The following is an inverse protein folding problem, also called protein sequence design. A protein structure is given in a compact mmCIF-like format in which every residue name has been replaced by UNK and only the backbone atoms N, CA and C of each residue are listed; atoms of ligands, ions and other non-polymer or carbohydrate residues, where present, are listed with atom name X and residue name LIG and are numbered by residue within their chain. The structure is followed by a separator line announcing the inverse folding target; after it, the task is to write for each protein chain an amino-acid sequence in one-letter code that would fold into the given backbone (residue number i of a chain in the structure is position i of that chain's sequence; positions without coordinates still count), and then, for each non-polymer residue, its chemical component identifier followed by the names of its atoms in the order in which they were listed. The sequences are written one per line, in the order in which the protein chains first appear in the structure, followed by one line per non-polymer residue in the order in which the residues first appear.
data_IF_872620877639
#
_entry.id   IF_872620877639
#
_cell.length_a   1.000
_cell.length_b   1.000
_cell.length_c   1.000
_cell.angle_alpha   90.00
_cell.angle_beta   90.00
_cell.angle_gamma   90.00
#
_symmetry.space_group_name_H-M   'P 1'
#
loop_
_entity.id
_entity.type
_entity.pdbx_description
1 polymer ?
#
# COMPACT_ATOMS: atom_id res chain seq x y z
N UNK A 1 -11.36 -45.44 0.13
CA UNK A 1 -11.51 -43.26 0.14
C UNK A 1 -12.86 -43.26 0.19
N UNK A 2 -13.58 -43.14 1.06
CA UNK A 2 -15.70 -42.95 1.35
C UNK A 2 -15.88 -42.12 0.12
N UNK A 3 -16.98 -42.81 -0.74
CA UNK A 3 -17.88 -42.05 -1.93
C UNK A 3 -18.20 -40.39 -1.71
N UNK A 4 -18.30 -39.81 -0.36
CA UNK A 4 -18.74 -38.74 0.06
C UNK A 4 -17.67 -37.63 -0.03
N UNK A 5 -16.37 -38.35 -0.19
CA UNK A 5 -15.07 -37.86 0.04
C UNK A 5 -14.72 -37.93 -2.05
N UNK A 6 -14.98 -38.40 -2.17
CA UNK A 6 -15.16 -38.27 -3.83
C UNK A 6 -15.77 -37.67 -4.75
N UNK A 7 -16.70 -37.54 -4.10
CA UNK A 7 -17.83 -36.38 -4.53
C UNK A 7 -17.46 -35.05 -4.05
N UNK A 8 -17.01 -34.92 -2.93
CA UNK A 8 -16.37 -33.71 -2.63
C UNK A 8 -15.19 -32.96 -3.61
N UNK A 9 -14.53 -33.91 -3.43
CA UNK A 9 -13.31 -33.68 -4.42
C UNK A 9 -13.67 -33.35 -5.75
N UNK A 10 -14.63 -34.30 -6.43
CA UNK A 10 -15.15 -34.24 -7.59
C UNK A 10 -15.94 -32.65 -7.94
N UNK A 11 -16.73 -32.00 -7.08
CA UNK A 11 -17.00 -30.81 -6.98
C UNK A 11 -16.66 -29.52 -6.88
N UNK A 12 -15.68 -29.78 -5.91
CA UNK A 12 -14.51 -28.57 -6.04
C UNK A 12 -13.80 -28.57 -7.32
N UNK A 13 -12.88 -30.07 -7.66
CA UNK A 13 -12.14 -29.73 -9.21
C UNK A 13 -13.53 -28.84 -9.93
N UNK A 14 -14.72 -29.83 -10.24
CA UNK A 14 -15.43 -28.65 -11.02
C UNK A 14 -15.99 -26.95 -10.64
N UNK A 15 -15.71 -26.65 -9.44
CA UNK A 15 -15.82 -25.47 -9.46
C UNK A 15 -14.38 -24.54 -9.49
N UNK A 16 -13.47 -25.24 -8.88
CA UNK A 16 -11.62 -24.78 -9.48
C UNK A 16 -11.65 -24.71 -10.90
N UNK A 17 -11.74 -25.49 -11.89
CA UNK A 17 -11.92 -25.40 -13.05
C UNK A 17 -12.66 -24.31 -13.89
N UNK A 18 -13.76 -23.80 -13.09
CA UNK A 18 -14.40 -22.32 -13.63
C UNK A 18 -13.71 -21.51 -13.71
N UNK A 19 -13.26 -21.26 -12.25
CA UNK A 19 -11.92 -20.13 -11.94
C UNK A 19 -11.02 -20.02 -12.70
N UNK A 20 -10.60 -20.69 -13.17
CA UNK A 20 -8.94 -20.88 -13.70
C UNK A 20 -9.11 -20.04 -15.24
N UNK A 21 -9.79 -19.84 -16.01
CA UNK A 21 -10.12 -18.67 -16.45
C UNK A 21 -9.81 -17.24 -16.19
N UNK A 22 -10.55 -16.87 -14.79
CA UNK A 22 -10.62 -15.62 -14.09
C UNK A 22 -9.16 -15.26 -13.51
N UNK A 23 -8.42 -16.74 -12.67
CA UNK A 23 -7.50 -16.59 -12.23
C UNK A 23 -6.25 -16.32 -13.54
N UNK A 24 -5.96 -16.73 -14.36
CA UNK A 24 -5.82 -16.46 -15.82
C UNK A 24 -5.55 -15.04 -16.31
N UNK A 25 -6.99 -14.31 -16.32
CA UNK A 25 -7.25 -13.37 -16.42
C UNK A 25 -6.79 -11.99 -15.91
N UNK A 26 -6.89 -12.08 -14.20
CA UNK A 26 -6.49 -11.14 -13.41
C UNK A 26 -5.18 -11.30 -13.14
N UNK A 27 -4.18 -12.56 -13.36
CA UNK A 27 -2.87 -12.66 -12.60
C UNK A 27 -2.22 -12.19 -13.91
N UNK A 28 -2.81 -12.57 -15.35
CA UNK A 28 -1.99 -12.07 -16.67
C UNK A 28 -1.93 -9.94 -16.48
N UNK A 29 -2.98 -9.31 -16.42
CA UNK A 29 -3.38 -8.35 -16.32
C UNK A 29 -2.47 -7.61 -15.25
N UNK A 30 -1.97 -8.26 -14.17
CA UNK A 30 -0.90 -7.86 -12.79
C UNK A 30 0.29 -8.33 -13.48
N UNK A 31 0.40 -9.20 -14.10
CA UNK A 31 2.08 -9.27 -15.09
C UNK A 31 2.24 -8.30 -16.32
N UNK A 32 1.36 -8.42 -16.76
CA UNK A 32 1.25 -7.40 -18.07
C UNK A 32 1.38 -5.65 -17.49
N UNK A 33 0.80 -5.63 -16.56
CA UNK A 33 0.38 -4.00 -16.01
C UNK A 33 2.34 -3.87 -15.60
N UNK A 34 2.75 -5.06 -14.94
CA UNK A 34 4.38 -5.06 -14.78
C UNK A 34 5.30 -5.10 -15.83
N UNK A 35 5.13 -6.07 -16.57
CA UNK A 35 6.08 -5.55 -17.98
C UNK A 35 6.10 -4.40 -18.59
N UNK A 36 4.69 -3.93 -18.79
CA UNK A 36 4.18 -2.76 -19.67
C UNK A 36 4.78 -1.68 -18.88
N UNK A 37 5.10 -1.21 -17.48
CA UNK A 37 5.57 -0.57 -16.61
C UNK A 37 7.25 -0.46 -17.00
N UNK A 38 7.94 -1.05 -17.25
CA UNK A 38 8.85 -1.17 -17.87
C UNK A 38 9.18 -1.67 -19.03
N UNK A 39 8.47 -1.67 -19.97
CA UNK A 39 8.39 -1.75 -21.29
C UNK A 39 8.93 -3.03 -22.09
N UNK A 40 9.03 -4.28 -20.74
CA UNK A 40 8.91 -5.25 -21.76
C UNK A 40 8.41 -6.47 -22.16
N UNK A 41 6.99 -6.33 -22.65
CA UNK A 41 5.89 -6.87 -22.83
C UNK A 41 5.94 -8.17 -23.60
N UNK A 42 7.25 -8.30 -24.71
CA UNK A 42 7.96 -8.99 -25.49
C UNK A 42 7.64 -10.56 -24.87
N UNK A 43 8.16 -10.31 -23.60
CA UNK A 43 8.19 -11.44 -22.64
C UNK A 43 6.62 -12.72 -21.98
N UNK A 44 5.56 -11.83 -21.93
CA UNK A 44 4.68 -11.75 -21.59
C UNK A 44 3.87 -12.99 -22.18
N UNK A 45 4.19 -13.66 -23.46
CA UNK A 45 3.73 -14.96 -23.95
C UNK A 45 3.99 -15.98 -23.68
N UNK A 46 5.23 -15.70 -23.12
CA UNK A 46 5.97 -16.83 -21.78
C UNK A 46 5.45 -17.19 -20.70
N UNK A 47 4.84 -16.47 -20.31
CA UNK A 47 4.06 -16.70 -18.82
C UNK A 47 2.93 -16.76 -18.87
N UNK A 48 1.99 -16.71 -19.83
CA UNK A 48 0.53 -17.71 -19.73
C UNK A 48 0.37 -19.00 -19.89
N UNK A 49 1.58 -19.61 -20.24
CA UNK A 49 1.58 -21.17 -20.42
C UNK A 49 2.06 -21.35 -18.52
N UNK A 50 2.22 -21.11 -17.74
CA UNK A 50 2.61 -21.19 -16.60
C UNK A 50 1.55 -21.02 -15.31
N UNK A 51 0.63 -22.02 -15.47
CA UNK A 51 -0.88 -22.22 -14.45
C UNK A 51 -0.16 -21.96 -13.20
N UNK A 52 1.06 -22.81 -12.59
CA UNK A 52 1.13 -22.86 -11.05
C UNK A 52 1.77 -21.14 -10.98
N UNK A 53 2.59 -20.41 -11.54
CA UNK A 53 2.77 -19.13 -11.00
C UNK A 53 1.40 -18.36 -11.32
N UNK A 54 0.91 -18.39 -12.12
CA UNK A 54 -0.57 -17.38 -11.98
C UNK A 54 -1.68 -17.71 -10.77
N UNK A 55 -1.51 -18.92 -10.39
CA UNK A 55 -2.08 -18.85 -8.78
C UNK A 55 -1.41 -18.26 -7.81
N UNK A 56 0.08 -18.48 -8.13
CA UNK A 56 0.53 -17.55 -6.70
C UNK A 56 0.35 -16.32 -6.96
N UNK A 57 0.50 -15.54 -7.82
CA UNK A 57 0.43 -14.58 -8.66
C UNK A 57 -0.73 -13.98 -8.10
N UNK A 58 -2.05 -14.66 -8.44
CA UNK A 58 -3.21 -13.91 -7.36
C UNK A 58 -3.47 -14.34 -6.10
N UNK A 59 -2.87 -14.99 -5.50
CA UNK A 59 -2.96 -15.40 -4.11
C UNK A 59 -1.83 -14.14 -3.29
N UNK A 60 -0.81 -13.84 -3.68
CA UNK A 60 -0.01 -12.71 -3.18
C UNK A 60 -0.65 -11.66 -3.81
N UNK A 61 -1.31 -10.91 -5.16
CA UNK A 61 -1.91 -9.77 -5.05
C UNK A 61 -3.45 -9.74 -4.16
N UNK A 62 -4.12 -10.70 -3.66
CA UNK A 62 -5.24 -10.97 -2.77
C UNK A 62 -4.84 -10.13 -1.61
N UNK A 63 -3.75 -10.93 -0.87
CA UNK A 63 -3.27 -10.36 0.46
C UNK A 63 -2.33 -9.25 0.43
N UNK A 64 -2.06 -8.63 -0.15
CA UNK A 64 -1.66 -7.46 -0.99
C UNK A 64 -2.16 -6.38 -0.51
N UNK A 65 -3.80 -7.04 -1.29
CA UNK A 65 -5.00 -5.63 -1.66
C UNK A 65 -5.84 -6.11 -0.11
N UNK A 66 -5.68 -7.23 0.30
CA UNK A 66 -6.53 -6.84 1.99
C UNK A 66 -5.56 -5.82 3.01
N UNK A 67 -4.11 -6.32 2.75
CA UNK A 67 -3.00 -5.38 3.71
C UNK A 67 -3.38 -4.09 3.51
N UNK A 68 -3.16 -3.60 1.90
CA UNK A 68 -3.69 -2.29 1.74
C UNK A 68 -4.60 -1.81 2.16
N UNK A 69 -5.84 -2.42 1.94
CA UNK A 69 -7.34 -1.86 2.00
C UNK A 69 -7.43 -2.13 3.50
N UNK A 70 -6.70 -2.80 4.37
CA UNK A 70 -6.89 -2.63 6.06
C UNK A 70 -5.86 -1.34 6.47
N UNK A 71 -4.87 -1.17 5.75
CA UNK A 71 -4.55 0.10 5.99
C UNK A 71 -4.82 1.35 6.16
N UNK A 72 -5.74 1.44 5.01
CA UNK A 72 -6.45 2.76 4.22
C UNK A 72 -7.43 2.89 5.01
N UNK A 73 -8.35 1.68 5.63
CA UNK A 73 -9.31 1.90 6.37
C UNK A 73 -9.79 2.23 7.78
N UNK A 74 -8.24 1.74 8.49
CA UNK A 74 -8.12 2.01 10.15
C UNK A 74 -8.49 3.14 11.01
N UNK A 75 -8.52 4.19 10.13
CA UNK A 75 -9.64 5.31 11.24
C UNK A 75 -11.15 5.26 11.00
N UNK A 76 -11.58 4.33 9.37
CA UNK A 76 -13.01 4.08 10.04
C UNK A 76 -13.01 2.64 10.88
N UNK A 77 -12.23 1.95 10.57
CA UNK A 77 -12.65 0.55 11.81
C UNK A 77 -12.81 0.65 12.80
N UNK A 78 -11.48 1.46 13.77
CA UNK A 78 -11.94 2.28 15.03
C UNK A 78 -12.85 2.58 15.25
N UNK A 79 -13.70 3.59 14.20
CA UNK A 79 -14.79 4.12 15.47
C UNK A 79 -16.05 3.41 14.71
N UNK A 80 -15.70 1.98 13.71
CA UNK A 80 -17.42 1.01 13.67
C UNK A 80 -16.97 -0.17 14.62
N UNK A 81 -15.61 -0.47 15.31
CA UNK A 81 -15.33 -1.46 16.41
C UNK A 81 -16.23 -0.77 17.94
N UNK A 82 -15.96 0.89 17.46
CA UNK A 82 -16.39 1.27 19.09
C UNK A 82 -17.99 1.29 18.97
N UNK A 83 -18.77 1.68 18.10
CA UNK A 83 -20.05 1.64 18.25
C UNK A 83 -20.63 0.65 17.81
N UNK A 84 -19.84 -0.54 17.21
CA UNK A 84 -20.45 -2.04 17.27
C UNK A 84 -20.36 -2.61 18.74
N UNK A 85 -19.65 -2.05 19.46
CA UNK A 85 -19.23 -2.49 20.78
C UNK A 85 -19.82 -2.23 22.02
N UNK A 86 -20.77 -0.87 21.74
CA UNK A 86 -21.02 0.25 22.67
C UNK A 86 -22.48 0.10 22.65
N UNK A 87 -22.89 0.45 21.24
CA UNK A 87 -24.13 0.42 21.10
C UNK A 87 -25.34 -0.48 21.58
N UNK A 88 -24.88 -1.55 22.07
CA UNK A 88 -25.92 -2.33 22.94
C UNK A 88 -26.50 -1.60 24.26
N UNK A 89 -26.39 -0.66 24.35
CA UNK A 89 -26.55 0.05 26.21
C UNK A 89 -26.68 1.74 26.01
N UNK A 90 -26.63 2.44 24.55
CA UNK A 90 -25.95 3.54 24.99
C UNK A 90 -27.11 4.39 25.34
N UNK A 91 -27.27 5.29 26.61
CA UNK A 91 -27.83 6.30 26.80
C UNK A 91 -26.90 7.85 26.81
N UNK A 92 -26.27 7.61 24.69
CA UNK A 92 -25.62 8.10 24.27
C UNK A 92 -25.48 8.60 22.81
N UNK A 93 -26.80 8.06 22.39
CA UNK A 93 -27.06 8.02 20.92
C UNK A 93 -26.57 9.54 20.04
N UNK A 94 -26.52 10.47 20.47
CA UNK A 94 -26.83 11.64 20.06
C UNK A 94 -25.08 12.16 19.87
N UNK A 95 -23.96 11.26 20.99
CA UNK A 95 -22.61 11.42 20.54
C UNK A 95 -22.19 10.72 19.44
N UNK A 96 -22.51 9.26 19.39
CA UNK A 96 -22.60 7.83 18.61
C UNK A 96 -22.62 8.65 16.83
N UNK A 97 -23.36 9.92 16.59
CA UNK A 97 -23.84 9.70 15.43
C UNK A 97 -22.92 10.70 15.13
N UNK A 98 -22.41 11.64 15.75
CA UNK A 98 -21.48 12.23 15.24
C UNK A 98 -19.92 12.49 14.92
N UNK A 99 -19.57 11.08 15.75
CA UNK A 99 -18.12 10.66 15.44
C UNK A 99 -17.77 10.68 14.39
N UNK A 100 -18.25 10.43 12.84
CA UNK A 100 -17.65 10.01 11.97
C UNK A 100 -16.78 11.51 11.43
N UNK A 101 -18.66 12.78 11.42
CA UNK A 101 -17.46 13.56 11.11
C UNK A 101 -16.66 14.84 11.80
N UNK A 102 -16.68 14.33 13.04
CA UNK A 102 -15.51 15.38 14.05
C UNK A 102 -14.31 14.67 13.89
N UNK A 103 -14.23 13.73 14.05
CA UNK A 103 -13.25 12.46 13.83
C UNK A 103 -11.93 13.13 12.76
N UNK A 104 -12.79 13.31 11.08
CA UNK A 104 -12.41 13.84 10.28
C UNK A 104 -12.00 15.45 10.37
N UNK A 105 -13.00 16.13 10.75
CA UNK A 105 -12.37 17.52 11.04
C UNK A 105 -11.10 17.87 12.07
N UNK A 106 -11.30 17.24 13.17
CA UNK A 106 -9.89 16.98 13.93
C UNK A 106 -8.73 16.47 13.39
N UNK A 107 -8.98 15.13 12.57
CA UNK A 107 -7.74 14.89 11.38
C UNK A 107 -7.45 16.12 10.36
N UNK A 108 -8.02 16.25 9.65
CA UNK A 108 -7.96 17.92 9.04
C UNK A 108 -6.91 18.64 9.71
N UNK A 109 -7.68 19.18 11.22
CA UNK A 109 -6.87 20.14 11.72
C UNK A 109 -5.51 19.43 12.34
N UNK A 110 -5.05 18.21 12.27
CA UNK A 110 -3.44 17.43 12.96
C UNK A 110 -3.28 17.86 11.24
N UNK A 111 -3.56 17.38 10.49
CA UNK A 111 -2.79 17.42 9.45
C UNK A 111 -2.13 19.16 9.30
N UNK A 112 -3.42 19.92 9.13
CA UNK A 112 -3.00 21.30 9.03
C UNK A 112 -1.84 21.68 9.65
N UNK A 113 -2.06 21.37 11.03
CA UNK A 113 -0.72 21.58 11.62
C UNK A 113 0.43 20.94 11.67
N UNK A 114 0.48 19.65 11.12
CA UNK A 114 1.73 19.52 10.48
C UNK A 114 2.22 19.77 9.35
N UNK A 115 1.19 20.13 8.22
CA UNK A 115 2.07 20.68 7.06
C UNK A 115 2.44 21.84 7.07
N UNK A 116 1.08 23.17 7.95
CA UNK A 116 1.23 24.60 7.34
C UNK A 116 3.00 24.92 8.37
N UNK A 117 3.06 24.30 9.09
CA UNK A 117 4.66 25.02 9.23
C UNK A 117 5.84 24.88 8.48
N UNK A 118 5.51 24.07 7.22
CA UNK A 118 6.77 23.82 6.33
C UNK A 118 6.40 24.97 5.66
N UNK A 119 5.13 25.10 5.49
CA UNK A 119 5.11 26.23 4.26
C UNK A 119 5.95 27.40 4.61
N UNK A 120 6.96 27.56 3.83
CA UNK A 120 7.74 29.24 3.83
C UNK A 120 7.41 30.64 4.12
N UNK A 121 6.14 30.49 3.78
CA UNK A 121 5.24 31.75 3.79
C UNK A 121 4.98 32.01 5.47
N UNK A 122 4.32 31.16 5.64
CA UNK A 122 3.82 31.01 7.30
C UNK A 122 4.95 30.75 8.07
N UNK A 123 6.65 29.97 7.71
CA UNK A 123 7.22 29.69 7.91
C UNK A 123 7.64 31.49 8.96
N UNK A 124 8.05 32.57 7.74
CA UNK A 124 8.48 33.62 7.89
C UNK A 124 7.63 34.45 8.79
N UNK A 125 6.12 34.49 8.88
CA UNK A 125 5.30 35.09 9.81
C UNK A 125 5.23 34.27 10.99
N UNK A 126 5.47 33.09 11.63
CA UNK A 126 5.41 32.33 12.51
C UNK A 126 6.52 32.40 13.20
N UNK A 127 7.94 32.94 12.84
CA UNK A 127 9.78 33.13 12.23
C UNK A 127 10.25 31.62 12.38
N UNK A 128 9.93 30.56 12.30
CA UNK A 128 9.92 29.47 12.05
C UNK A 128 9.91 28.67 13.00
N UNK A 129 9.09 28.75 14.09
CA UNK A 129 7.78 28.29 14.94
C UNK A 129 7.22 26.49 14.32
N UNK A 130 7.93 25.54 14.65
CA UNK A 130 7.32 24.47 14.41
C UNK A 130 6.87 24.02 15.66
N UNK A 131 5.68 23.57 15.48
CA UNK A 131 4.79 23.03 16.90
C UNK A 131 5.26 21.37 16.80
N UNK A 132 5.64 21.34 18.33
CA UNK A 132 6.70 19.90 18.68
C UNK A 132 5.81 19.02 18.68
N UNK A 133 4.91 17.45 17.91
CA UNK A 133 4.47 16.28 17.90
C UNK A 133 3.44 16.41 19.46
N UNK A 134 4.19 16.47 20.66
CA UNK A 134 3.60 16.20 21.79
C UNK A 134 2.45 17.66 21.82
N UNK A 135 2.75 18.47 21.76
CA UNK A 135 1.89 19.88 21.69
C UNK A 135 0.94 19.77 21.11
N UNK A 136 0.97 18.88 19.07
CA UNK A 136 0.24 18.73 18.51
C UNK A 136 -0.91 17.73 18.89
N UNK A 137 -0.17 16.67 19.28
CA UNK A 137 -1.16 15.67 20.08
C UNK A 137 -2.41 16.02 21.45
N UNK A 138 -1.82 16.92 22.21
CA UNK A 138 -2.26 17.48 23.42
C UNK A 138 -3.26 18.33 22.65
N UNK A 139 -3.51 19.23 22.20
CA UNK A 139 -4.61 20.05 21.40
C UNK A 139 -5.65 19.15 21.02
N UNK A 140 -5.06 18.08 20.20
CA UNK A 140 -6.25 17.00 19.41
C UNK A 140 -6.90 16.63 20.61
N UNK A 141 -6.19 15.88 21.65
CA UNK A 141 -6.83 14.90 23.23
C UNK A 141 -7.55 16.09 23.63
N UNK A 142 -6.86 17.83 23.63
CA UNK A 142 -7.95 18.13 24.21
C UNK A 142 -9.22 18.65 24.09
N UNK A 143 -9.11 19.07 22.36
CA UNK A 143 -10.08 19.46 21.69
C UNK A 143 -11.50 17.99 21.59
N UNK A 144 -10.76 16.61 21.61
CA UNK A 144 -11.79 15.65 21.60
C UNK A 144 -12.44 15.19 22.94
N UNK A 145 -11.92 15.62 23.65
CA UNK A 145 -12.45 15.54 25.33
C UNK A 145 -13.13 16.97 25.26
N UNK A 146 -13.02 17.81 25.07
CA UNK A 146 -14.43 18.78 25.05
C UNK A 146 -15.02 18.31 24.38
N UNK A 147 -15.36 18.14 23.21
CA UNK A 147 -16.35 17.64 22.03
C UNK A 147 -17.14 16.48 22.92
N UNK A 148 -16.86 15.97 23.48
CA UNK A 148 -17.16 14.38 23.72
C UNK A 148 -17.80 14.63 25.16
N UNK A 149 -17.38 15.43 26.22
CA UNK A 149 -17.78 15.91 27.22
C UNK A 149 -18.76 16.73 26.89
N UNK A 150 -18.68 18.07 26.41
CA UNK A 150 -19.98 18.90 25.78
C UNK A 150 -21.14 18.29 25.16
N UNK A 151 -20.53 17.16 24.68
CA UNK A 151 -22.04 16.40 24.03
C UNK A 151 -22.63 15.52 24.37
N UNK A 152 -21.81 15.18 25.93
CA UNK A 152 -22.71 13.85 26.58
C UNK A 152 -23.22 14.77 27.49
N UNK A 153 -23.02 16.09 28.49
CA UNK A 153 -23.42 16.84 29.30
C UNK A 153 -24.54 17.08 29.20
N UNK A 154 -25.21 17.53 27.76
CA UNK A 154 -26.10 17.94 26.78
C UNK A 154 -27.34 17.22 26.81
N UNK A 155 -26.80 15.77 26.31
CA UNK A 155 -27.51 14.64 26.18
C UNK A 155 -28.01 13.10 26.91
N UNK A 156 -27.06 13.23 28.21
CA UNK A 156 -26.97 11.95 28.80
C UNK A 156 -28.15 12.12 29.85
N UNK A 157 -28.97 11.18 29.62
CA UNK A 157 -30.31 10.63 30.06
C UNK A 157 -29.98 10.09 31.64
N UNK A 158 -30.30 10.49 32.98
CA UNK A 158 -29.52 10.05 34.37
C UNK A 158 -31.06 8.89 33.92
N UNK A 159 -30.47 7.39 34.56
CA UNK A 159 -31.61 6.77 34.95
C UNK A 159 -32.30 6.66 36.41
N UNK A 160 -33.24 6.73 36.56
CA UNK A 160 -33.70 7.06 37.94
C UNK A 160 -33.88 5.72 38.48
N UNK A 161 -33.45 4.82 37.82
CA UNK A 161 -33.43 3.35 38.86
C UNK A 161 -31.79 3.15 39.04
N UNK A 162 -31.32 3.35 38.55
CA UNK A 162 -29.83 3.99 39.04
C UNK A 162 -29.29 4.44 39.85
N UNK A 163 -28.34 4.21 41.32
CA UNK A 163 -27.65 4.77 42.19
C UNK A 163 -27.21 6.27 41.47
N UNK A 164 -27.00 7.41 42.11
CA UNK A 164 -26.08 8.76 41.74
C UNK A 164 -24.79 8.22 41.33
N UNK A 165 -23.97 7.36 41.88
CA UNK A 165 -22.94 6.81 41.89
C UNK A 165 -22.78 5.82 40.32
N UNK A 166 -23.80 4.93 40.35
CA UNK A 166 -23.79 4.41 38.66
C UNK A 166 -23.77 5.12 37.55
N UNK A 167 -24.98 5.90 38.31
CA UNK A 167 -24.80 7.14 36.67
C UNK A 167 -23.81 7.75 36.72
N UNK A 168 -23.00 7.86 37.61
CA UNK A 168 -21.59 8.96 37.89
C UNK A 168 -20.58 8.14 36.71
N UNK A 169 -20.35 6.88 37.03
CA UNK A 169 -19.75 6.07 36.47
C UNK A 169 -19.82 5.62 35.32
N UNK A 170 -21.70 5.40 34.95
CA UNK A 170 -21.80 5.06 33.54
C UNK A 170 -21.25 6.49 32.63
N UNK A 171 -21.28 7.57 33.11
CA UNK A 171 -21.05 8.82 32.51
C UNK A 171 -19.77 8.97 32.37
N UNK A 172 -18.61 8.58 33.00
CA UNK A 172 -17.10 8.49 33.11
C UNK A 172 -16.87 7.44 32.00
N UNK A 173 -17.28 6.19 31.85
CA UNK A 173 -17.15 5.26 31.29
C UNK A 173 -17.72 5.65 29.82
N UNK A 174 -18.68 6.10 29.69
CA UNK A 174 -18.98 6.92 28.01
C UNK A 174 -18.14 7.85 27.45
N UNK A 175 -17.96 8.70 28.21
CA UNK A 175 -16.65 9.88 28.21
C UNK A 175 -15.57 8.93 27.59
N UNK A 176 -15.21 8.33 28.52
CA UNK A 176 -13.55 6.98 28.20
C UNK A 176 -13.95 6.97 27.08
N UNK A 177 -14.56 5.83 26.68
CA UNK A 177 -14.78 5.07 25.42
C UNK A 177 -14.54 6.28 24.00
N UNK A 178 -15.78 7.24 24.14
CA UNK A 178 -16.19 8.00 22.96
C UNK A 178 -14.36 9.15 22.79
N UNK A 179 -13.66 9.24 23.78
CA UNK A 179 -12.44 9.76 23.80
C UNK A 179 -11.86 9.28 23.11
N UNK A 180 -11.64 7.77 23.53
CA UNK A 180 -10.47 7.36 22.84
C UNK A 180 -10.62 6.71 21.53
N UNK A 181 -11.81 6.95 21.25
CA UNK A 181 -12.53 6.22 19.89
C UNK A 181 -12.05 7.36 19.02
N UNK A 182 -12.46 8.95 19.29
CA UNK A 182 -12.50 10.32 18.28
C UNK A 182 -10.37 10.07 18.34
N UNK A 183 -9.70 10.41 19.54
CA UNK A 183 -8.68 10.38 19.58
C UNK A 183 -7.66 8.93 18.93
N UNK A 184 -7.98 7.89 18.99
CA UNK A 184 -7.54 6.99 18.45
C UNK A 184 -7.53 6.77 16.82
N UNK A 185 -9.01 7.16 16.44
CA UNK A 185 -9.59 7.29 15.17
C UNK A 185 -9.10 8.57 14.22
N UNK A 186 -8.34 9.68 14.96
CA UNK A 186 -7.79 10.89 14.32
C UNK A 186 -6.26 10.57 14.13
N UNK A 187 -5.78 9.84 15.32
CA UNK A 187 -4.32 9.56 15.16
C UNK A 187 -3.92 8.63 14.43
N UNK A 188 -4.69 7.51 13.99
CA UNK A 188 -4.58 6.34 13.02
C UNK A 188 -4.66 7.31 11.95
N UNK A 189 -5.04 8.39 11.40
CA UNK A 189 -4.98 8.59 10.23
C UNK A 189 -3.47 9.07 9.42
N UNK A 190 -2.42 9.32 10.50
CA UNK A 190 -0.87 9.09 10.12
C UNK A 190 -0.87 8.12 9.60
N UNK A 191 -1.12 6.59 9.73
CA UNK A 191 -0.80 5.45 9.30
C UNK A 191 -1.05 5.39 7.82
N UNK A 192 -2.03 5.36 7.26
CA UNK A 192 -2.41 5.59 5.29
C UNK A 192 -1.68 6.78 5.08
N UNK A 193 -1.56 8.07 5.47
CA UNK A 193 -0.83 9.25 5.56
C UNK A 193 0.81 8.80 5.12
N UNK A 194 1.50 8.25 6.28
CA UNK A 194 2.42 7.67 6.21
C UNK A 194 3.15 6.84 4.97
N UNK A 195 2.14 5.86 4.52
CA UNK A 195 2.06 5.05 3.48
C UNK A 195 2.21 5.55 1.87
N UNK A 196 0.69 6.72 2.01
CA UNK A 196 1.07 7.58 1.01
C UNK A 196 2.47 8.75 0.66
N UNK A 197 3.05 8.81 1.92
CA UNK A 197 3.72 9.47 1.89
C UNK A 197 5.20 9.16 1.22
N UNK A 198 5.67 8.59 1.47
CA UNK A 198 6.70 7.33 1.06
C UNK A 198 7.03 7.21 -0.47
N UNK A 199 6.18 8.12 -1.26
CA UNK A 199 5.98 7.94 -2.42
C UNK A 199 6.40 9.37 -2.75
N UNK A 200 6.59 10.15 -2.19
CA UNK A 200 7.22 11.91 -2.26
C UNK A 200 8.36 12.60 -2.14
N UNK A 201 8.57 13.32 -3.11
CA UNK A 201 10.63 13.92 -2.58
C UNK A 201 10.28 15.48 -1.73
N UNK A 202 8.46 15.87 -1.87
CA UNK A 202 8.71 17.16 -0.91
C UNK A 202 9.65 18.28 -0.98
N UNK A 203 10.54 18.50 -2.09
CA UNK A 203 11.90 19.71 -2.26
C UNK A 203 11.13 20.67 -2.57
N UNK A 204 9.48 21.15 -3.41
CA UNK A 204 8.93 22.41 -3.46
C UNK A 204 7.91 23.08 -2.47
N UNK A 205 7.92 24.46 -2.20
CA UNK A 205 6.61 24.89 -1.32
C UNK A 205 5.19 24.91 -1.86
N UNK A 206 5.15 24.77 -3.33
CA UNK A 206 4.08 24.09 -3.96
C UNK A 206 3.49 22.58 -3.29
N UNK A 207 4.52 21.73 -3.42
CA UNK A 207 4.41 19.87 -3.22
C UNK A 207 3.56 20.15 -1.64
N UNK A 208 4.30 20.72 -0.65
CA UNK A 208 3.53 20.83 0.68
C UNK A 208 2.21 20.51 0.70
N UNK A 209 1.73 22.37 -0.30
CA UNK A 209 0.23 22.72 -0.47
C UNK A 209 -0.45 21.72 -1.09
N UNK A 210 0.03 20.79 -2.04
CA UNK A 210 -0.69 19.96 -3.18
C UNK A 210 -0.76 18.95 -2.47
N UNK A 211 0.10 18.86 -1.57
CA UNK A 211 0.25 17.53 -0.39
C UNK A 211 -0.87 17.70 0.74
N UNK A 212 -0.78 18.65 1.46
CA UNK A 212 -1.99 19.21 2.24
C UNK A 212 -3.55 18.90 2.03
N UNK A 213 -3.33 19.55 0.81
CA UNK A 213 -4.85 19.46 0.00
C UNK A 213 -5.14 18.03 -0.63
N UNK A 214 -4.56 17.53 -0.85
CA UNK A 214 -4.76 15.73 -1.22
C UNK A 214 -4.97 14.91 0.13
N UNK A 215 -3.83 15.48 1.41
CA UNK A 215 -4.38 14.44 2.17
C UNK A 215 -5.41 14.82 3.29
N UNK A 216 -6.18 16.20 2.58
CA UNK A 216 -7.52 16.65 3.42
C UNK A 216 -8.54 15.87 2.25
N UNK A 217 -8.31 15.99 1.10
CA UNK A 217 -9.22 14.69 0.44
C UNK A 217 -9.44 13.52 0.53
N UNK A 218 -7.80 12.63 0.85
CA UNK A 218 -7.65 11.35 1.14
C UNK A 218 -8.47 10.80 2.76
N UNK A 219 -8.80 12.13 3.44
CA UNK A 219 -9.39 12.02 4.86
C UNK A 219 -10.33 11.66 4.60
N UNK A 220 -11.00 12.28 3.92
CA UNK A 220 -12.53 11.59 3.77
C UNK A 220 -12.69 10.47 2.82
N UNK A 221 -11.64 9.80 2.42
CA UNK A 221 -11.81 8.40 1.57
C UNK A 221 -11.40 7.39 2.99
N UNK A 222 -10.81 7.83 3.96
CA UNK A 222 -10.62 6.90 4.97
C UNK A 222 -11.46 6.89 6.08
N UNK A 223 -12.24 8.26 6.07
CA UNK A 223 -14.01 7.94 7.02
C UNK A 223 -14.85 7.62 6.56
N UNK A 224 -14.94 6.89 4.85
CA UNK A 224 -16.06 7.05 4.33
C UNK A 224 -16.85 5.65 4.57
N UNK A 225 -16.07 4.41 4.95
CA UNK A 225 -16.64 3.39 5.65
C UNK A 225 -17.12 3.74 7.02
N UNK A 226 -17.22 4.89 7.53
CA UNK A 226 -17.58 4.99 8.99
C UNK A 226 -18.72 6.22 8.85
N UNK A 227 -18.76 6.91 7.79
CA UNK A 227 -19.96 7.78 7.56
C UNK A 227 -20.96 6.84 7.11
N UNK A 228 -20.83 5.78 5.95
CA UNK A 228 -21.67 5.17 5.72
C UNK A 228 -22.03 4.16 6.78
N UNK A 229 -21.37 3.70 7.93
CA UNK A 229 -22.10 2.22 8.55
C UNK A 229 -22.81 3.63 9.88
N UNK A 230 -21.92 4.45 10.29
CA UNK A 230 -23.36 5.07 11.02
C UNK A 230 -24.23 5.87 10.89
N UNK A 231 -24.69 5.79 9.32
CA UNK A 231 -25.95 6.24 8.80
C UNK A 231 -27.04 5.41 8.72
N UNK A 232 -26.44 4.25 8.38
CA UNK A 232 -26.92 3.00 8.31
C UNK A 232 -27.59 2.17 9.09
N UNK A 233 -27.13 2.17 10.11
CA UNK A 233 -27.18 1.75 11.70
C UNK A 233 -28.22 3.16 12.11
N UNK A 234 -28.38 4.16 12.36
CA UNK A 234 -29.10 5.02 12.89
C UNK A 234 -30.43 5.24 12.09
N UNK A 235 -31.08 4.24 11.18
CA UNK A 235 -32.22 3.89 10.50
C UNK A 235 -33.00 2.47 10.65
N UNK A 236 -33.40 2.59 11.34
CA UNK A 236 -34.89 1.09 12.20
C UNK A 236 -34.73 -0.17 11.34
N UNK A 237 -34.67 -0.61 10.22
CA UNK A 237 -34.47 -1.57 9.33
C UNK A 237 -33.53 -2.09 8.32
N UNK A 238 -32.42 -1.45 8.77
CA UNK A 238 -31.11 -2.11 7.89
C UNK A 238 -30.46 -3.40 7.89
N UNK A 239 -31.37 -4.36 7.06
CA UNK A 239 -30.64 -5.91 7.14
C UNK A 239 -29.29 -5.97 7.48
N UNK A 240 -28.21 -6.76 8.41
CA UNK A 240 -27.26 -6.44 8.48
C UNK A 240 -26.27 -7.41 7.11
N UNK A 241 -26.76 -7.46 6.50
CA UNK A 241 -26.30 -8.13 5.12
C UNK A 241 -25.79 -6.55 4.19
N UNK A 242 -27.43 -5.91 4.28
CA UNK A 242 -27.29 -4.62 3.58
C UNK A 242 -26.12 -3.66 4.20
N UNK A 243 -26.29 -3.36 5.41
CA UNK A 243 -24.47 -2.71 5.89
C UNK A 243 -22.93 -3.05 5.80
N UNK A 244 -23.20 -4.60 5.84
CA UNK A 244 -21.30 -5.33 5.21
C UNK A 244 -21.87 -5.16 3.53
N UNK A 245 -22.35 -5.12 2.93
CA UNK A 245 -22.12 -4.61 1.33
C UNK A 245 -21.86 -3.60 0.92
N UNK A 246 -22.55 -2.17 1.66
CA UNK A 246 -22.25 -0.69 1.87
C UNK A 246 -20.84 -0.28 2.15
N UNK A 247 -20.46 -1.13 3.58
CA UNK A 247 -19.50 -1.00 4.12
C UNK A 247 -18.10 -1.52 2.73
N UNK A 248 -18.46 -2.77 1.86
CA UNK A 248 -17.33 -3.33 1.57
C UNK A 248 -17.71 -2.43 -0.10
N UNK A 249 -18.60 -1.78 -0.07
CA UNK A 249 -18.32 -1.35 -1.59
C UNK A 249 -17.90 0.51 -1.61
N UNK A 250 -18.00 0.57 -0.14
CA UNK A 250 -17.15 1.72 0.63
C UNK A 250 -15.59 1.71 0.26
N UNK A 251 -14.97 0.82 1.23
CA UNK A 251 -13.76 0.10 1.00
C UNK A 251 -13.34 0.17 -0.35
N UNK A 252 -14.00 -1.02 -1.33
CA UNK A 252 -13.78 -0.91 -2.66
C UNK A 252 -13.33 0.53 -3.35
N UNK A 253 -14.34 1.30 -3.15
CA UNK A 253 -14.42 2.53 -3.46
C UNK A 253 -13.04 3.49 -3.39
N UNK A 254 -13.00 3.49 -1.80
CA UNK A 254 -11.45 3.96 -1.33
C UNK A 254 -10.25 3.87 -2.04
N UNK A 255 -10.30 2.34 -1.92
CA UNK A 255 -8.46 1.65 -2.62
C UNK A 255 -8.60 2.26 -3.86
N UNK A 256 -10.09 1.94 -4.45
CA UNK A 256 -9.42 2.39 -6.56
C UNK A 256 -9.20 3.94 -6.34
N UNK A 257 -10.23 4.42 -5.74
CA UNK A 257 -9.95 6.07 -5.86
C UNK A 257 -8.49 6.18 -5.38
N UNK A 258 -7.75 5.68 -4.67
CA UNK A 258 -6.76 5.20 -4.16
C UNK A 258 -5.75 5.19 -4.95
N UNK A 259 -5.92 4.17 -5.90
CA UNK A 259 -5.15 3.61 -7.20
C UNK A 259 -4.90 4.44 -8.09
N UNK A 260 -5.99 5.16 -8.82
CA UNK A 260 -6.78 6.03 -9.83
C UNK A 260 -5.53 7.50 -9.01
N UNK A 261 -5.36 7.85 -8.14
CA UNK A 261 -5.34 9.54 -7.70
C UNK A 261 -3.38 9.00 -7.43
N UNK A 262 -2.85 7.74 -7.02
CA UNK A 262 -1.72 7.44 -6.76
C UNK A 262 -1.09 6.31 -7.38
N UNK A 263 -0.84 6.35 -8.89
CA UNK A 263 -0.69 5.54 -9.88
C UNK A 263 0.80 4.66 -8.89
N UNK A 264 1.97 5.15 -8.64
CA UNK A 264 2.68 5.17 -7.77
C UNK A 264 2.51 3.81 -6.35
N UNK A 265 1.39 3.73 -5.81
CA UNK A 265 0.79 3.25 -4.96
C UNK A 265 0.70 1.67 -5.99
N UNK A 266 -0.44 1.71 -7.02
CA UNK A 266 -0.79 0.62 -7.44
C UNK A 266 0.70 -0.13 -8.43
N UNK A 267 1.86 0.72 -8.77
CA UNK A 267 3.00 0.28 -9.18
C UNK A 267 3.41 -0.61 -7.82
N UNK A 268 3.76 0.30 -6.65
CA UNK A 268 4.42 -0.80 -5.45
C UNK A 268 3.54 -1.81 -5.05
N UNK A 269 2.32 -1.96 -5.07
CA UNK A 269 1.37 -2.98 -4.90
C UNK A 269 1.87 -4.19 -5.63
N UNK A 270 1.88 -3.90 -7.21
CA UNK A 270 2.16 -5.06 -7.92
C UNK A 270 3.81 -5.11 -7.59
N UNK A 271 4.51 -4.56 -7.70
CA UNK A 271 5.87 -4.84 -7.48
C UNK A 271 5.72 -5.63 -6.11
N UNK A 272 5.68 -5.46 -4.99
CA UNK A 272 5.45 -5.91 -3.81
C UNK A 272 4.81 -7.12 -3.84
N UNK A 273 3.71 -7.73 -4.31
CA UNK A 273 3.24 -9.02 -4.79
C UNK A 273 4.02 -10.15 -5.63
N UNK A 274 4.43 -9.34 -6.62
CA UNK A 274 5.36 -10.22 -7.64
C UNK A 274 6.84 -10.60 -6.37
N UNK A 275 7.41 -9.52 -5.92
CA UNK A 275 8.79 -9.72 -5.00
C UNK A 275 8.09 -10.86 -4.40
N UNK A 276 6.93 -10.67 -3.50
CA UNK A 276 6.75 -11.86 -2.30
C UNK A 276 7.00 -12.95 -3.18
N UNK A 277 6.98 -13.81 -3.97
CA UNK A 277 6.54 -15.34 -5.03
C UNK A 277 7.68 -14.98 -5.90
N UNK A 278 9.00 -14.33 -5.61
CA UNK A 278 10.13 -14.38 -6.06
C UNK A 278 10.27 -14.23 -7.92
N UNK A 279 9.60 -13.77 -8.49
CA UNK A 279 9.23 -13.47 -9.61
C UNK A 279 10.08 -12.04 -10.36
N UNK A 280 10.11 -11.15 -9.13
CA UNK A 280 10.85 -9.84 -9.18
C UNK A 280 11.53 -9.67 -8.24
N UNK A 281 12.83 -9.16 -8.52
CA UNK A 281 13.79 -8.49 -7.27
C UNK A 281 14.60 -6.96 -7.28
N UNK A 282 14.84 -6.61 -6.40
CA UNK A 282 15.88 -5.35 -6.63
C UNK A 282 17.19 -5.49 -6.15
N UNK A 283 17.67 -7.23 -5.87
CA UNK A 283 18.78 -7.52 -5.07
C UNK A 283 19.95 -7.66 -6.45
N UNK A 284 21.12 -7.12 -6.29
CA UNK A 284 22.40 -7.13 -7.44
C UNK A 284 22.87 -8.67 -6.93
N UNK A 285 22.75 -9.13 -7.60
CA UNK A 285 23.97 -10.56 -7.13
C UNK A 285 24.59 -10.94 -9.18
N UNK A 286 25.91 -12.10 -8.53
CA UNK A 286 26.55 -12.27 -9.85
C UNK A 286 26.23 -13.64 -9.97
N UNK A 287 26.59 -13.44 -11.81
CA UNK A 287 25.78 -14.62 -12.48
C UNK A 287 26.90 -15.08 -13.14
N UNK A 288 27.00 -16.17 -13.39
CA UNK A 288 28.20 -16.92 -13.81
C UNK A 288 27.47 -17.08 -15.42
N UNK A 289 28.05 -16.77 -16.79
CA UNK A 289 27.47 -16.99 -18.06
C UNK A 289 28.44 -18.10 -18.59
N UNK A 290 27.37 -18.71 -19.49
CA UNK A 290 27.73 -20.21 -20.24
C UNK A 290 28.49 -19.27 -21.52
N UNK A 291 29.74 -19.31 -21.71
CA UNK A 291 31.14 -18.91 -22.65
C UNK A 291 30.69 -19.52 -23.89
N UNK A 292 30.33 -20.76 -24.23
CA UNK A 292 30.00 -21.29 -25.31
C UNK A 292 28.90 -20.58 -26.01
N UNK A 293 28.07 -19.88 -25.72
CA UNK A 293 26.77 -19.28 -25.98
C UNK A 293 26.63 -17.68 -26.44
N UNK A 294 27.90 -17.02 -25.29
CA UNK A 294 28.08 -15.63 -24.94
C UNK A 294 29.23 -15.17 -24.68
N UNK A 295 29.80 -14.25 -25.57
CA UNK A 295 31.13 -13.41 -25.23
C UNK A 295 31.20 -12.52 -24.24
N UNK A 296 32.37 -12.29 -23.91
CA UNK A 296 32.76 -10.91 -22.47
C UNK A 296 32.40 -9.53 -22.92
N UNK A 297 32.62 -9.74 -24.36
CA UNK A 297 32.85 -8.31 -25.11
C UNK A 297 31.22 -7.87 -25.17
N UNK A 298 29.97 -8.92 -25.06
CA UNK A 298 28.60 -8.16 -25.54
C UNK A 298 28.26 -8.05 -24.28
N UNK A 299 29.39 -7.70 -22.78
CA UNK A 299 29.06 -7.59 -21.70
C UNK A 299 29.87 -6.19 -21.42
N UNK A 300 30.14 -5.33 -21.77
CA UNK A 300 30.63 -3.87 -20.99
C UNK A 300 30.92 -3.91 -20.01
N UNK A 301 32.28 -4.08 -19.52
CA UNK A 301 32.63 -3.66 -17.81
C UNK A 301 31.87 -2.53 -17.13
N UNK A 302 31.56 -1.45 -18.05
CA UNK A 302 31.15 0.20 -17.17
C UNK A 302 29.72 -0.24 -17.22
N UNK A 303 29.14 -1.44 -17.58
CA UNK A 303 27.51 -1.18 -16.93
C UNK A 303 27.17 -2.53 -16.52
N UNK A 304 27.86 -3.52 -16.44
CA UNK A 304 28.18 -5.23 -15.98
C UNK A 304 28.78 -5.76 -15.72
N UNK A 305 29.85 -4.93 -14.68
CA UNK A 305 31.07 -4.91 -13.73
C UNK A 305 31.34 -6.56 -14.60
N UNK A 306 31.74 -7.02 -15.92
CA UNK A 306 32.20 -8.14 -16.37
C UNK A 306 33.68 -8.59 -16.07
N UNK A 307 33.64 -9.85 -15.58
CA UNK A 307 34.88 -10.36 -14.75
C UNK A 307 35.42 -11.76 -15.40
N UNK A 308 36.78 -11.85 -16.21
CA UNK A 308 36.76 -13.01 -16.46
C UNK A 308 37.93 -13.46 -15.87
N UNK A 309 38.00 -15.06 -14.92
CA UNK A 309 39.01 -15.41 -13.92
C UNK A 309 39.57 -16.55 -15.64
N UNK A 310 40.70 -16.80 -14.32
CA UNK A 310 41.60 -17.66 -15.46
C UNK A 310 41.24 -19.13 -15.54
N UNK A 311 41.08 -19.87 -14.72
CA UNK A 311 40.63 -21.06 -14.27
C UNK A 311 39.34 -21.21 -14.94
N UNK A 312 38.44 -20.78 -15.71
CA UNK A 312 36.95 -21.10 -15.77
C UNK A 312 36.99 -21.18 -17.65
N UNK A 313 37.72 -21.24 -17.96
CA UNK A 313 37.38 -21.64 -19.47
C UNK A 313 36.92 -20.54 -20.29
N UNK A 314 35.74 -20.47 -20.51
CA UNK A 314 35.24 -19.59 -21.60
C UNK A 314 34.43 -18.95 -20.69
N UNK A 315 34.09 -19.15 -19.46
CA UNK A 315 32.79 -18.66 -18.70
C UNK A 315 33.17 -17.91 -18.07
N UNK A 316 32.55 -16.75 -17.60
CA UNK A 316 32.43 -15.72 -17.16
C UNK A 316 31.14 -14.72 -16.30
N UNK A 317 31.71 -13.96 -15.34
CA UNK A 317 30.86 -13.69 -14.42
C UNK A 317 30.49 -11.79 -15.03
N UNK A 318 29.22 -11.50 -14.48
CA UNK A 318 28.26 -10.29 -14.29
C UNK A 318 27.63 -9.98 -13.23
N UNK A 319 27.76 -9.21 -12.78
CA UNK A 319 26.85 -8.21 -11.98
C UNK A 319 25.66 -7.76 -12.37
N UNK A 320 24.57 -8.23 -12.48
CA UNK A 320 23.77 -7.70 -12.95
C UNK A 320 21.96 -7.77 -11.74
N UNK A 321 20.98 -7.42 -11.75
CA UNK A 321 19.75 -7.79 -11.14
C UNK A 321 18.55 -8.34 -11.83
N UNK A 322 18.31 -9.53 -10.86
CA UNK A 322 16.61 -10.03 -12.10
C UNK A 322 16.00 -9.13 -11.89
N UNK A 323 15.52 -8.57 -13.02
CA UNK A 323 13.88 -7.83 -12.69
C UNK A 323 12.59 -8.12 -13.00
N UNK A 324 12.52 -9.41 -13.29
CA UNK A 324 11.64 -10.42 -13.65
C UNK A 324 11.90 -12.26 -14.36
N UNK A 325 11.36 -12.99 -13.71
CA UNK A 325 11.97 -14.16 -13.41
C UNK A 325 10.75 -15.18 -14.05
N UNK A 326 10.44 -15.98 -14.49
CA UNK A 326 9.35 -17.14 -15.27
C UNK A 326 9.87 -18.36 -15.28
N UNK A 327 9.32 -19.63 -14.52
CA UNK A 327 9.56 -21.07 -15.19
C UNK A 327 11.52 -20.69 -15.56
N UNK A 328 11.97 -21.10 -16.34
CA UNK A 328 13.40 -20.96 -16.89
C UNK A 328 13.84 -19.67 -17.27
N UNK A 329 13.45 -18.84 -17.37
CA UNK A 329 13.63 -17.42 -18.46
C UNK A 329 13.65 -16.38 -17.04
N UNK A 330 14.99 -15.90 -17.33
CA UNK A 330 15.20 -14.56 -16.61
C UNK A 330 15.54 -13.35 -17.35
N UNK A 331 15.30 -12.11 -17.15
CA UNK A 331 15.43 -11.16 -18.01
C UNK A 331 16.43 -10.32 -16.53
N UNK A 332 17.44 -10.58 -16.59
CA UNK A 332 18.55 -9.81 -16.40
C UNK A 332 19.45 -8.42 -16.77
N UNK A 333 18.97 -7.39 -16.09
CA UNK A 333 19.51 -6.31 -16.45
C UNK A 333 20.75 -5.69 -15.53
N UNK A 334 21.25 -4.42 -16.63
CA UNK A 334 22.45 -4.06 -15.64
C UNK A 334 22.02 -2.95 -14.01
N UNK A 335 22.63 -2.72 -13.13
CA UNK A 335 22.48 -2.05 -12.21
C UNK A 335 21.52 -1.18 -11.79
N UNK A 336 22.10 -0.02 -12.85
CA UNK A 336 21.29 1.24 -12.84
C UNK A 336 20.01 0.92 -13.60
N UNK A 337 19.44 0.26 -13.96
CA UNK A 337 18.22 -0.48 -14.00
C UNK A 337 17.06 0.23 -12.93
N UNK A 338 17.59 -0.24 -11.75
CA UNK A 338 17.18 -0.54 -10.27
C UNK A 338 17.34 1.01 -9.97
N UNK A 339 18.02 1.86 -10.46
CA UNK A 339 18.22 2.90 -9.76
C UNK A 339 17.17 4.35 -10.56
N UNK A 340 17.44 4.05 -11.92
CA UNK A 340 16.23 4.90 -12.46
C UNK A 340 15.28 4.53 -12.12
N UNK A 341 14.59 3.21 -12.23
CA UNK A 341 13.35 2.40 -11.99
C UNK A 341 12.54 3.46 -10.45
N UNK A 342 13.27 3.07 -9.57
CA UNK A 342 12.95 4.16 -8.14
C UNK A 342 13.30 5.32 -8.31
N UNK A 343 13.88 6.13 -9.18
CA UNK A 343 13.88 7.44 -9.32
C UNK A 343 12.20 8.13 -10.51
N UNK A 344 11.90 6.97 -10.89
CA UNK A 344 10.81 6.86 -11.98
C UNK A 344 9.33 6.64 -11.31
N UNK A 345 9.57 5.86 -10.37
CA UNK A 345 8.39 5.84 -9.62
C UNK A 345 8.48 6.44 -8.23
N UNK A 346 9.48 7.34 -7.98
CA UNK A 346 9.12 8.45 -6.76
C UNK A 346 8.58 10.14 -7.07
N UNK A 347 7.84 9.88 -7.12
CA UNK A 347 6.92 11.67 -7.45
C UNK A 347 6.99 12.87 -6.32
N UNK A 348 6.90 14.30 -6.89
CA UNK A 348 6.58 15.14 -5.81
C UNK A 348 5.23 15.17 -6.31
N UNK A 349 4.40 15.73 -5.34
CA UNK A 349 2.87 16.29 -5.15
C UNK A 349 2.72 17.42 -6.05
N UNK A 350 3.39 17.70 -6.78
CA UNK A 350 3.39 18.83 -7.39
C UNK A 350 2.63 18.33 -8.75
N UNK A 351 3.37 17.86 -9.26
CA UNK A 351 2.76 16.71 -10.75
C UNK A 351 1.82 15.97 -10.85
N UNK A 352 0.59 16.59 -10.16
CA UNK A 352 -0.56 15.98 -9.79
C UNK A 352 -1.42 15.22 -10.88
N UNK A 353 -0.83 15.34 -12.17
CA UNK A 353 -2.18 15.33 -13.47
C UNK A 353 -1.22 14.10 -14.15
N UNK A 354 -1.66 13.15 -14.79
CA UNK A 354 -1.70 11.76 -15.22
C UNK A 354 -0.29 11.71 -15.86
N UNK A 355 0.40 11.92 -16.18
CA UNK A 355 1.47 12.01 -17.28
C UNK A 355 2.50 11.89 -16.36
N UNK A 356 2.75 10.55 -15.93
CA UNK A 356 4.32 9.92 -15.36
C UNK A 356 5.35 11.05 -16.45
N UNK A 357 6.22 10.99 -15.46
CA UNK A 357 7.73 11.77 -16.40
C UNK A 357 8.20 11.06 -17.47
N UNK A 358 7.22 11.90 -18.92
CA UNK A 358 7.16 10.96 -20.26
C UNK A 358 8.81 10.21 -20.27
N UNK A 359 9.55 11.50 -19.93
CA UNK A 359 10.97 11.29 -20.90
C UNK A 359 11.61 10.48 -19.61
N UNK A 360 11.47 10.28 -18.02
CA UNK A 360 11.77 9.17 -17.49
C UNK A 360 11.34 7.77 -17.70
N UNK A 361 10.30 7.82 -17.86
CA UNK A 361 9.67 6.50 -18.34
C UNK A 361 9.98 5.80 -19.35
N UNK A 362 10.42 7.02 -20.61
CA UNK A 362 11.54 6.84 -21.70
C UNK A 362 12.85 6.04 -21.82
N UNK A 363 13.12 6.56 -20.36
CA UNK A 363 14.50 6.43 -20.10
C UNK A 363 14.82 5.16 -19.71
N UNK A 364 13.57 4.69 -18.82
CA UNK A 364 13.75 3.15 -17.89
C UNK A 364 13.07 2.51 -19.16
N UNK A 365 12.88 2.88 -19.85
CA UNK A 365 11.89 1.58 -20.94
C UNK A 365 13.44 1.50 -22.06
N UNK A 366 13.82 2.62 -22.16
CA UNK A 366 15.26 2.66 -22.96
C UNK A 366 16.57 1.64 -22.23
N UNK A 367 16.25 2.08 -20.92
CA UNK A 367 17.30 0.93 -20.66
C UNK A 367 17.34 -0.64 -20.26
N UNK A 368 16.01 -0.61 -20.10
CA UNK A 368 15.43 -1.60 -20.48
C UNK A 368 15.12 -2.77 -21.62
N UNK A 369 15.81 -2.16 -22.64
CA UNK A 369 16.25 -2.65 -23.64
C UNK A 369 17.22 -3.30 -23.68
N UNK A 370 18.37 -2.98 -22.95
CA UNK A 370 19.96 -3.62 -22.54
C UNK A 370 19.56 -4.59 -21.85
N UNK A 371 18.80 -5.06 -21.34
CA UNK A 371 17.92 -6.08 -20.45
C UNK A 371 18.13 -7.70 -21.53
N UNK A 372 18.55 -8.77 -20.97
CA UNK A 372 18.73 -9.95 -21.42
C UNK A 372 17.67 -11.08 -21.02
N UNK A 373 17.44 -11.70 -22.11
CA UNK A 373 16.52 -13.15 -21.37
C UNK A 373 17.69 -14.29 -21.23
N UNK A 374 17.56 -14.73 -20.28
CA UNK A 374 19.15 -15.95 -20.53
C UNK A 374 17.36 -16.51 -19.43
N UNK A 375 18.22 -18.29 -20.50
CA UNK A 375 17.83 -19.48 -19.51
C UNK A 375 18.14 -19.70 -18.66
N UNK A 376 18.05 -20.39 -17.29
CA UNK A 376 18.41 -21.06 -16.17
C UNK A 376 19.61 -22.32 -16.89
N UNK A 377 20.19 -22.62 -18.00
CA UNK A 377 20.68 -23.46 -18.57
C UNK A 377 21.95 -22.76 -18.77
N UNK A 378 21.87 -21.35 -18.96
CA UNK A 378 22.91 -20.57 -19.54
C UNK A 378 23.28 -18.93 -18.48
N UNK A 379 22.94 -19.60 -17.20
CA UNK A 379 23.09 -18.71 -16.63
C UNK A 379 22.96 -19.31 -14.73
N UNK A 380 24.11 -19.26 -14.16
CA UNK A 380 23.97 -19.62 -12.05
C UNK A 380 24.33 -18.22 -11.89
N UNK A 381 23.31 -18.03 -10.87
CA UNK A 381 23.79 -17.11 -9.28
C UNK A 381 24.72 -17.39 -8.65
N UNK A 382 26.31 -16.74 -8.30
CA UNK A 382 26.88 -17.16 -7.16
C UNK A 382 27.76 -15.75 -6.90
N UNK A 383 27.15 -15.41 -5.61
CA UNK A 383 27.33 -14.65 -4.96
C UNK A 383 28.27 -14.78 -3.53
N UNK A 384 28.68 -16.20 -3.71
CA UNK A 384 29.87 -16.64 -2.77
C UNK A 384 31.41 -15.57 -3.05
N UNK A 385 31.82 -15.73 -4.07
CA UNK A 385 33.05 -15.90 -4.74
C UNK A 385 33.26 -13.84 -4.46
N UNK A 386 32.61 -13.15 -4.56
CA UNK A 386 32.80 -11.56 -4.72
C UNK A 386 32.28 -11.28 -3.51
N UNK A 387 33.21 -9.96 -3.25
CA UNK A 387 32.39 -8.99 -2.06
C UNK A 387 31.59 -7.99 -2.47
N UNK A 388 30.65 -7.21 -1.83
CA UNK A 388 29.97 -5.93 -2.26
C UNK A 388 30.84 -5.19 -3.29
N UNK A 389 32.03 -5.07 -3.11
CA UNK A 389 32.88 -4.28 -4.59
C UNK A 389 33.16 -4.95 -5.77
N UNK A 390 32.70 -6.32 -5.57
CA UNK A 390 33.04 -6.94 -6.43
C UNK A 390 34.31 -7.50 -6.94
N UNK A 391 35.37 -7.43 -5.74
CA UNK A 391 36.68 -7.83 -5.72
C UNK A 391 36.36 -9.61 -5.37
N UNK A 392 37.16 -10.85 -5.98
CA UNK A 392 37.01 -11.78 -5.34
C UNK A 392 37.50 -12.20 -4.02
N UNK A 393 36.87 -12.41 -2.77
CA UNK A 393 37.14 -12.78 -1.24
C UNK A 393 37.78 -14.10 -1.58
N UNK A 394 39.46 -13.60 -1.00
CA UNK A 394 40.13 -14.45 -0.65
C UNK A 394 39.36 -15.73 0.33
#
# INVERSE_FOLDING_TARGET
MPEDVKNMISVMGKRVAKLVPYVALLSGIVVWSYLNSIGRVDIFPDILSFNAGLMSVLVSVMIFALAISMTLVIPSFILIVIKSTYEKNSRAVNVLSKLPAVSLCLSILYLAMIFIPFIPEVAKVTKGYEPGIVLIVSIILFLSFCFVFLTLMRNFKWNKDDGVISNIGSFIGHTLVNLFGIFSATLSISIPISFLMQSSKGESTTAVIFALLFMIAFSFLTFFPSIIYFSSTGKTKSNIVSVVHQISLAIVGAVLLTFLFFPNIATIFIYSSLNAIGLVSKTPHFYLINGEKYKPAMFHKTSWNTQVLSDMGEHFYIKGVNVFSVESKNLICPIAVVKIRDETYKRDYVSFVPFADSKKIAELKKMTRDCLVLDDVDIQQWDTLFDDNGKVRE
#
